data_IF_159339485158
#
_entry.id   IF_159339485158
#
_cell.length_a   1.000
_cell.length_b   1.000
_cell.length_c   1.000
_cell.angle_alpha   90.00
_cell.angle_beta   90.00
_cell.angle_gamma   90.00
#
_symmetry.space_group_name_H-M   'P 1'
#
loop_
_entity.id
_entity.type
_entity.pdbx_description
1 polymer ?
#
# COMPACT_ATOMS: atom_id res chain seq x y z
N UNK A 1 17.55 25.22 1.06
CA UNK A 1 17.14 23.89 0.64
C UNK A 1 16.40 24.11 -0.66
N UNK A 2 16.55 23.43 -1.83
CA UNK A 2 14.90 22.99 -2.34
C UNK A 2 14.07 22.84 -1.95
N UNK A 3 12.90 23.51 -2.20
CA UNK A 3 11.83 23.15 -1.71
C UNK A 3 10.80 21.85 -2.23
N UNK A 4 10.36 20.64 -1.17
CA UNK A 4 9.96 19.33 -1.75
C UNK A 4 9.19 19.46 -2.59
N UNK A 5 9.55 18.85 -3.85
CA UNK A 5 8.65 19.01 -4.62
C UNK A 5 7.21 17.71 -5.04
N UNK A 6 7.18 16.80 -4.39
CA UNK A 6 6.27 16.29 -3.84
C UNK A 6 4.91 16.25 -3.89
N UNK A 7 4.39 15.11 -3.95
CA UNK A 7 2.70 15.21 -3.58
C UNK A 7 2.86 16.01 -2.57
N UNK A 8 1.63 17.18 -1.77
CA UNK A 8 1.26 17.24 -0.16
C UNK A 8 1.28 16.30 0.63
N UNK A 9 2.55 16.96 1.59
CA UNK A 9 2.50 16.16 2.87
C UNK A 9 3.40 14.68 2.46
N UNK A 10 4.30 14.29 1.90
CA UNK A 10 5.28 13.09 1.40
C UNK A 10 3.99 12.03 0.92
N UNK A 11 2.55 12.19 0.78
CA UNK A 11 2.05 10.89 0.04
C UNK A 11 2.22 10.64 -1.44
N UNK A 12 1.60 9.48 -1.56
CA UNK A 12 1.99 8.91 -2.72
C UNK A 12 0.22 8.37 -3.30
N UNK A 13 0.50 8.64 -4.46
CA UNK A 13 -1.21 8.24 -4.82
C UNK A 13 -1.26 7.43 -5.99
N UNK A 14 -2.25 6.33 -6.31
CA UNK A 14 -2.72 5.59 -7.33
C UNK A 14 -3.70 5.64 -7.36
N UNK A 15 -4.48 5.07 -8.40
CA UNK A 15 -5.91 4.71 -9.06
C UNK A 15 -6.03 3.25 -9.32
N UNK A 16 -7.21 3.16 -8.28
CA UNK A 16 -6.85 1.29 -8.21
C UNK A 16 -8.15 0.77 -8.83
N UNK A 17 -8.18 -0.28 -9.68
CA UNK A 17 -9.42 -0.67 -10.03
C UNK A 17 -9.28 -1.95 -9.58
N UNK A 18 -10.27 -2.37 -8.75
CA UNK A 18 -10.21 -4.01 -7.44
C UNK A 18 -10.04 -4.71 -8.93
N UNK A 19 -9.34 -6.06 -8.56
CA UNK A 19 -10.02 -7.35 -9.40
C UNK A 19 -11.00 -8.07 -9.37
N UNK A 20 -11.19 -8.07 -10.49
CA UNK A 20 -12.68 -8.93 -10.62
C UNK A 20 -12.57 -10.30 -10.92
N UNK A 21 -12.10 -10.90 -10.91
CA UNK A 21 -11.33 -12.61 -10.59
C UNK A 21 -11.59 -13.17 -9.39
N UNK A 22 -12.51 -14.15 -9.38
CA UNK A 22 -12.75 -15.17 -8.30
C UNK A 22 -11.74 -15.58 -7.86
N UNK A 23 -11.58 -15.70 -6.63
CA UNK A 23 -10.52 -16.48 -5.77
C UNK A 23 -11.54 -17.61 -5.26
N UNK A 24 -10.20 -18.12 -4.62
CA UNK A 24 -10.15 -20.15 -4.42
C UNK A 24 -11.31 -19.39 -2.91
N UNK A 25 -11.83 -18.82 -1.79
CA UNK A 25 -12.68 -18.69 -1.15
C UNK A 25 -14.17 -17.71 -1.74
N UNK A 26 -14.11 -18.07 -3.23
CA UNK A 26 -15.38 -17.99 -4.16
C UNK A 26 -15.46 -15.97 -3.69
N UNK A 27 -15.18 -15.21 -3.44
CA UNK A 27 -14.80 -13.43 -3.25
C UNK A 27 -14.01 -13.47 -4.71
N UNK A 28 -14.45 -11.97 -5.20
CA UNK A 28 -13.86 -11.26 -6.14
C UNK A 28 -13.19 -10.34 -5.31
N UNK A 29 -12.19 -9.82 -5.86
CA UNK A 29 -10.67 -9.12 -5.19
C UNK A 29 -9.55 -9.55 -5.36
N UNK A 30 -9.30 -8.49 -4.25
CA UNK A 30 -7.40 -8.41 -3.75
C UNK A 30 -6.36 -9.40 -3.35
N UNK A 31 -5.69 -9.28 -3.15
CA UNK A 31 -4.63 -10.08 -2.27
C UNK A 31 -4.52 -9.22 -0.62
N UNK A 32 -4.63 -10.12 0.20
CA UNK A 32 -4.61 -10.24 1.50
C UNK A 32 -3.15 -9.18 1.75
N UNK A 33 -2.54 -8.18 2.55
CA UNK A 33 -1.11 -8.17 3.10
C UNK A 33 -1.69 -6.70 4.30
N UNK A 34 0.07 -6.49 4.62
CA UNK A 34 -0.37 -5.68 5.28
C UNK A 34 1.21 -4.74 5.03
N UNK A 35 0.91 -3.24 5.38
CA UNK A 35 2.30 -2.50 5.35
C UNK A 35 2.73 -2.14 6.40
N UNK A 36 4.11 -2.26 7.21
CA UNK A 36 4.90 -2.11 7.55
C UNK A 36 5.29 -0.48 8.48
N UNK A 37 4.97 0.01 7.49
CA UNK A 37 5.68 1.50 8.12
C UNK A 37 4.81 2.54 7.37
N UNK A 38 3.60 2.00 6.24
CA UNK A 38 2.91 3.03 6.28
C UNK A 38 1.22 2.93 6.33
N UNK A 39 0.98 4.28 6.62
CA UNK A 39 -0.62 3.93 6.58
C UNK A 39 -1.27 4.46 5.09
N UNK A 40 -2.32 3.55 4.99
CA UNK A 40 -2.86 3.33 3.74
C UNK A 40 -4.59 4.26 3.59
N UNK A 41 -4.66 5.04 3.15
CA UNK A 41 -6.23 5.60 3.02
C UNK A 41 -6.95 5.03 1.30
N UNK A 42 -8.35 5.33 1.20
CA UNK A 42 -8.88 4.68 -0.05
C UNK A 42 -9.99 6.11 -0.04
N UNK A 43 -10.46 6.21 -0.89
CA UNK A 43 -10.95 7.45 -1.24
C UNK A 43 -12.09 6.41 -2.20
N UNK A 44 -12.94 6.14 -2.10
CA UNK A 44 -13.64 5.59 -3.04
C UNK A 44 -14.28 5.86 -3.96
N UNK A 45 -14.08 5.98 -5.54
CA UNK A 45 -14.58 6.81 -6.61
C UNK A 45 -15.52 6.05 -7.49
N UNK A 46 -15.74 4.96 -7.02
CA UNK A 46 -16.90 4.10 -7.92
C UNK A 46 -16.84 2.46 -7.25
N UNK A 47 -18.02 1.87 -7.91
CA UNK A 47 -18.78 0.94 -7.69
C UNK A 47 -19.11 0.42 -6.24
N UNK A 48 -18.57 -0.80 -5.90
CA UNK A 48 -18.75 -1.49 -4.36
C UNK A 48 -18.27 -2.45 -3.95
N UNK A 49 -17.92 -3.02 -3.02
CA UNK A 49 -17.38 -3.69 -2.08
C UNK A 49 -17.50 -3.73 -0.63
N UNK A 50 -16.28 -4.20 -0.12
CA UNK A 50 -15.74 -4.45 1.37
C UNK A 50 -14.23 -4.39 1.23
N UNK A 51 -13.50 -3.34 2.67
CA UNK A 51 -12.44 -4.07 2.98
C UNK A 51 -12.42 -4.86 4.17
N UNK A 52 -12.09 -6.11 4.07
CA UNK A 52 -11.84 -6.68 4.78
C UNK A 52 -10.52 -6.42 6.09
N UNK A 53 -10.33 -6.73 7.45
CA UNK A 53 -9.37 -6.26 7.89
C UNK A 53 -9.05 -6.94 9.36
N UNK A 54 -7.99 -7.50 9.34
CA UNK A 54 -7.61 -8.10 10.44
C UNK A 54 -6.32 -7.84 11.41
N UNK A 55 -6.87 -7.45 12.57
CA UNK A 55 -5.41 -6.79 13.33
C UNK A 55 -5.66 -7.54 14.80
N UNK A 56 -5.02 -7.20 15.93
CA UNK A 56 -4.97 -7.57 17.11
C UNK A 56 -6.54 -7.74 17.75
N UNK A 57 -7.28 -6.92 17.55
CA UNK A 57 -9.02 -6.67 18.20
C UNK A 57 -9.62 -7.55 17.26
N UNK A 58 -9.80 -8.24 16.31
CA UNK A 58 -10.11 -9.24 15.74
C UNK A 58 -10.05 -9.06 13.95
N UNK A 59 -11.23 -9.42 13.39
CA UNK A 59 -11.82 -9.43 12.24
C UNK A 59 -12.62 -8.75 12.15
N UNK A 60 -12.85 -7.44 10.95
CA UNK A 60 -13.85 -6.53 10.49
C UNK A 60 -13.81 -6.26 9.36
N UNK A 61 -15.62 -5.95 8.77
CA UNK A 61 -15.06 -6.07 7.23
C UNK A 61 -16.13 -4.86 7.02
N UNK A 62 -15.47 -3.89 6.44
CA UNK A 62 -15.88 -2.36 6.22
C UNK A 62 -16.95 -2.22 4.85
N UNK A 63 -18.29 -2.30 4.99
CA UNK A 63 -18.49 -1.93 3.41
C UNK A 63 -17.86 -0.85 2.77
N UNK A 64 -17.61 -0.70 1.02
CA UNK A 64 -17.20 0.52 0.23
C UNK A 64 -18.23 0.82 -0.48
N UNK A 65 -18.44 1.92 -0.62
CA UNK A 65 -19.32 3.06 -1.68
C UNK A 65 -19.30 4.55 -2.19
N UNK A 66 -19.21 4.74 -3.29
CA UNK A 66 -18.80 5.82 -3.59
C UNK A 66 -18.57 6.89 -2.37
N UNK A 67 -17.97 8.05 -2.27
CA UNK A 67 -17.59 8.82 -1.07
C UNK A 67 -17.35 8.23 0.39
N UNK A 68 -17.29 6.98 0.07
CA UNK A 68 -16.22 6.28 1.72
C UNK A 68 -14.90 6.90 1.92
N UNK A 69 -14.76 7.34 2.72
CA UNK A 69 -13.01 7.46 3.25
C UNK A 69 -12.69 6.50 4.48
N UNK A 70 -11.44 5.15 3.86
CA UNK A 70 -11.59 4.46 4.82
C UNK A 70 -10.03 5.00 4.87
N UNK A 71 -9.69 4.37 6.29
CA UNK A 71 -8.11 4.11 6.54
C UNK A 71 -7.49 3.41 7.49
N UNK A 72 -6.07 3.34 7.38
CA UNK A 72 -5.70 2.01 8.40
C UNK A 72 -4.46 2.14 8.62
N UNK A 73 -3.98 1.98 9.71
CA UNK A 73 -2.16 1.76 9.95
C UNK A 73 -2.00 0.71 9.98
N UNK A 74 0.02 1.05 9.91
CA UNK A 74 1.07 0.05 9.74
C UNK A 74 0.30 -1.38 10.54
N UNK A 75 0.83 -2.51 10.29
CA UNK A 75 -0.03 -3.52 10.96
C UNK A 75 -1.25 -4.08 10.36
N UNK A 76 -2.09 -3.40 10.02
CA UNK A 76 -3.27 -3.48 9.67
C UNK A 76 -3.26 -4.75 8.42
N UNK A 77 -3.76 -6.04 8.42
CA UNK A 77 -4.08 -7.10 7.29
C UNK A 77 -4.79 -6.56 7.05
N UNK A 78 -5.29 -6.37 5.45
CA UNK A 78 -6.44 -6.01 4.76
C UNK A 78 -6.28 -6.12 3.47
N UNK A 79 -7.86 -6.24 2.75
CA UNK A 79 -7.76 -7.16 1.63
C UNK A 79 -9.22 -6.80 1.10
N UNK A 80 -9.04 -5.63 -0.19
CA UNK A 80 -10.19 -5.61 -0.85
C UNK A 80 -10.91 -7.09 -1.43
N UNK A 81 -12.70 -6.65 -1.06
CA UNK A 81 -13.41 -7.77 -1.67
C UNK A 81 -14.34 -6.82 -3.07
N UNK A 82 -14.10 -7.14 -3.81
CA UNK A 82 -15.15 -6.43 -5.35
C UNK A 82 -16.49 -7.21 -5.26
N UNK A 83 -17.92 -6.25 -4.97
CA UNK A 83 -18.99 -6.82 -5.57
C UNK A 83 -19.42 -6.04 -6.45
N UNK A 84 -18.76 -5.45 -7.49
CA UNK A 84 -19.25 -4.77 -8.88
C UNK A 84 -18.31 -3.58 -9.15
N UNK A 85 -17.25 -3.48 -9.38
CA UNK A 85 -17.07 -2.50 -10.49
C UNK A 85 -16.14 -1.53 -9.28
N UNK A 86 -14.94 -1.69 -7.96
CA UNK A 86 -15.01 -1.49 -7.06
C UNK A 86 -13.68 -0.40 -7.77
N UNK A 87 -13.63 0.83 -7.61
CA UNK A 87 -13.10 1.84 -7.81
C UNK A 87 -12.17 2.43 -6.51
N UNK A 88 -11.24 3.08 -6.35
CA UNK A 88 -10.41 3.74 -5.11
C UNK A 88 -9.33 4.72 -5.86
N UNK A 89 -9.35 5.73 -5.32
CA UNK A 89 -7.84 6.48 -5.38
C UNK A 89 -7.55 6.10 -4.04
N UNK A 90 -5.87 5.12 -3.99
CA UNK A 90 -5.20 5.38 -3.23
C UNK A 90 -4.46 6.21 -2.82
N UNK A 91 -4.57 6.72 -1.38
CA UNK A 91 -3.38 7.21 -0.55
C UNK A 91 -2.70 6.80 0.22
N UNK A 92 -1.26 6.94 0.01
CA UNK A 92 -0.11 5.91 0.78
C UNK A 92 0.77 7.20 1.31
N UNK A 93 0.79 6.84 3.15
CA UNK A 93 1.84 7.51 3.71
C UNK A 93 3.16 7.56 3.14
N UNK A 94 4.06 8.06 3.18
CA UNK A 94 5.79 8.06 2.92
C UNK A 94 6.09 7.59 1.46
N UNK A 95 5.52 8.51 0.59
CA UNK A 95 6.22 8.20 -0.80
C UNK A 95 7.45 7.76 -1.38
N UNK A 96 7.99 6.91 -1.69
CA UNK A 96 8.89 5.90 -2.40
C UNK A 96 8.94 4.69 -1.39
N UNK A 97 8.26 4.49 -0.36
CA UNK A 97 8.38 3.46 0.84
C UNK A 97 7.72 2.44 0.27
N UNK A 98 5.93 2.87 -0.16
CA UNK A 98 4.99 1.53 -0.91
C UNK A 98 5.87 1.17 -1.93
N UNK A 99 6.41 1.53 -2.92
CA UNK A 99 7.10 1.52 -4.21
C UNK A 99 8.61 0.66 -3.81
N UNK A 100 8.88 1.05 -2.86
CA UNK A 100 10.52 -0.03 -2.04
C UNK A 100 9.95 -1.13 -1.10
N UNK A 101 8.63 -1.89 -1.45
CA UNK A 101 7.96 -2.96 -0.91
C UNK A 101 7.74 -2.91 0.60
N UNK A 102 7.40 -1.53 1.06
CA UNK A 102 6.80 -1.74 2.86
C UNK A 102 5.46 -2.92 2.73
N UNK A 103 4.66 -3.51 1.55
CA UNK A 103 3.55 -4.16 1.71
C UNK A 103 4.46 -6.12 1.64
N UNK A 104 3.41 -6.68 2.59
CA UNK A 104 3.83 -7.99 2.88
C UNK A 104 2.53 -9.03 3.26
N UNK A 105 2.82 -9.72 2.06
CA UNK A 105 1.38 -10.78 1.66
C UNK A 105 1.21 -11.62 2.91
N UNK A 106 0.16 -11.97 3.02
CA UNK A 106 -0.13 -12.73 4.34
C UNK A 106 0.47 -14.45 3.52
N UNK A 107 0.98 -14.64 3.07
CA UNK A 107 1.60 -16.12 2.76
C UNK A 107 1.71 -17.07 4.03
N UNK A 108 1.55 -18.16 3.80
CA UNK A 108 2.03 -19.49 4.93
C UNK A 108 3.23 -18.73 5.14
N UNK A 109 3.50 -19.73 6.90
CA UNK A 109 4.42 -19.22 7.56
C UNK A 109 6.29 -19.92 6.47
N UNK A 110 5.80 -20.83 5.71
CA UNK A 110 7.11 -21.51 4.60
C UNK A 110 7.39 -20.16 3.93
N UNK A 111 7.09 -20.14 3.58
CA UNK A 111 6.91 -18.70 1.96
C UNK A 111 8.03 -16.95 3.27
N UNK A 112 7.63 -17.03 4.33
CA UNK A 112 8.41 -16.33 5.01
C UNK A 112 9.48 -16.59 5.75
N UNK A 113 10.06 -17.43 5.49
CA UNK A 113 11.22 -17.88 5.85
C UNK A 113 12.75 -16.98 6.17
N UNK A 114 12.73 -16.63 4.51
CA UNK A 114 13.42 -15.68 3.93
C UNK A 114 13.29 -14.95 2.83
N UNK A 115 13.76 -13.71 2.43
CA UNK A 115 13.42 -12.78 0.92
C UNK A 115 13.38 -13.78 -0.07
N UNK A 116 13.98 -14.80 -0.40
CA UNK A 116 14.51 -15.10 -1.54
C UNK A 116 13.06 -15.98 -1.69
N UNK A 117 13.23 -17.00 -0.84
CA UNK A 117 11.35 -17.82 -0.80
C UNK A 117 10.25 -16.86 -0.90
N UNK A 118 10.08 -15.51 -0.02
CA UNK A 118 8.92 -14.48 -0.24
C UNK A 118 9.30 -14.06 -1.40
N UNK A 119 10.20 -13.99 -2.62
CA UNK A 119 10.39 -13.04 -3.63
C UNK A 119 10.14 -14.25 -4.91
N UNK A 120 10.34 -15.68 -5.11
CA UNK A 120 9.75 -16.42 -5.87
C UNK A 120 8.31 -16.56 -5.67
N UNK A 121 7.74 -16.48 -4.65
CA UNK A 121 6.55 -16.73 -4.62
C UNK A 121 5.31 -14.80 -5.16
N UNK A 122 6.11 -13.92 -4.88
CA UNK A 122 5.18 -12.63 -4.86
C UNK A 122 5.50 -11.86 -6.11
N UNK A 123 6.59 -12.47 -6.63
CA UNK A 123 6.73 -11.42 -7.62
C UNK A 123 6.47 -11.95 -9.36
N UNK A 124 5.92 -10.42 -9.53
CA UNK A 124 5.19 -10.41 -10.87
C UNK A 124 6.39 -9.86 -11.79
N UNK A 125 6.82 -10.43 -13.07
CA UNK A 125 7.64 -9.71 -13.74
C UNK A 125 7.01 -8.96 -14.77
N UNK A 126 8.08 -8.05 -14.96
CA UNK A 126 7.26 -6.36 -15.13
C UNK A 126 6.93 -6.54 -17.10
N UNK A 127 8.32 -7.60 -17.33
CA UNK A 127 8.65 -7.63 -18.46
C UNK A 127 7.69 -9.22 -19.47
N UNK A 128 6.76 -9.92 -18.16
CA UNK A 128 6.61 -11.47 -18.83
C UNK A 128 4.93 -10.45 -19.63
N UNK A 129 4.38 -11.22 -20.34
CA UNK A 129 3.31 -11.02 -21.05
C UNK A 129 2.00 -10.90 -20.06
N UNK A 130 1.22 -10.01 -20.40
CA UNK A 130 0.69 -10.06 -19.75
C UNK A 130 -0.89 -10.76 -19.54
N UNK A 131 -1.04 -12.00 -19.76
CA UNK A 131 -1.83 -13.47 -19.18
C UNK A 131 -0.92 -13.92 -18.41
N UNK A 132 0.63 -14.14 -18.96
CA UNK A 132 1.53 -14.58 -17.46
C UNK A 132 1.76 -13.71 -16.20
N UNK A 133 1.36 -12.40 -16.48
CA UNK A 133 1.24 -11.59 -15.33
C UNK A 133 -0.16 -11.69 -14.49
N UNK A 134 -1.11 -12.13 -14.86
CA UNK A 134 -2.35 -11.78 -14.52
C UNK A 134 -2.36 -13.86 -14.26
N UNK A 135 -1.67 -14.19 -14.35
CA UNK A 135 -1.41 -15.86 -13.61
C UNK A 135 -0.76 -16.06 -12.70
N UNK A 136 0.38 -15.41 -12.53
CA UNK A 136 1.12 -15.08 -11.50
C UNK A 136 0.70 -14.27 -10.41
N UNK A 137 -0.19 -13.28 -10.31
CA UNK A 137 -0.95 -12.14 -9.91
C UNK A 137 -2.13 -13.00 -8.70
N UNK A 138 -3.08 -14.27 -9.76
CA UNK A 138 -3.73 -14.65 -9.27
C UNK A 138 -3.10 -15.88 -8.25
N UNK A 139 -2.34 -16.56 -8.93
CA UNK A 139 -1.31 -17.23 -7.97
C UNK A 139 -0.88 -16.87 -6.75
N UNK A 140 -0.03 -15.93 -6.53
CA UNK A 140 0.10 -15.34 -5.40
C UNK A 140 -0.77 -14.88 -4.52
N UNK A 141 -2.09 -14.37 -4.85
CA UNK A 141 -3.41 -14.06 -4.67
C UNK A 141 -3.67 -14.90 -3.37
N UNK A 142 -3.98 -16.07 -4.03
CA UNK A 142 -4.69 -17.45 -3.80
C UNK A 142 -4.02 -17.76 -2.58
N UNK A 143 -2.50 -18.39 -2.61
CA UNK A 143 -1.46 -18.30 -1.99
C UNK A 143 -1.45 -17.26 -0.44
N UNK A 144 -1.64 -16.16 -0.72
CA UNK A 144 -1.81 -15.00 0.56
C UNK A 144 -3.31 -15.52 1.17
N UNK A 145 -4.20 -15.54 0.33
CA UNK A 145 -5.57 -16.10 0.89
C UNK A 145 -5.50 -17.44 1.74
N UNK A 146 -4.91 -18.41 1.70
CA UNK A 146 -4.43 -19.59 2.08
C UNK A 146 -3.67 -19.20 3.66
N UNK A 147 -2.50 -18.34 3.98
CA UNK A 147 -2.11 -17.51 4.98
C UNK A 147 -3.19 -16.45 5.68
N UNK A 148 -4.30 -15.93 5.10
CA UNK A 148 -4.63 -15.39 5.49
C UNK A 148 -5.84 -16.09 6.71
N UNK A 149 -6.59 -16.82 5.35
CA UNK A 149 -6.97 -18.02 6.38
C UNK A 149 -6.94 -18.45 7.69
N UNK A 150 -5.57 -18.94 7.28
CA UNK A 150 -4.99 -19.74 8.47
C UNK A 150 -4.56 -18.42 10.13
N UNK A 151 -4.65 -17.12 9.58
CA UNK A 151 -4.66 -15.86 10.41
C UNK A 151 -5.77 -15.74 11.06
N UNK A 152 -6.78 -15.80 10.25
CA UNK A 152 -8.19 -15.18 11.16
C UNK A 152 -9.17 -16.61 11.70
N UNK A 153 -8.55 -17.60 11.51
CA UNK A 153 -9.14 -19.54 11.76
C UNK A 153 -7.83 -19.07 13.30
N UNK A 154 -6.90 -18.67 13.68
CA UNK A 154 -6.10 -19.27 14.73
C UNK A 154 -6.79 -18.29 16.12
N UNK A 155 -6.35 -19.45 17.34
CA UNK A 155 -6.37 -19.19 18.27
C UNK A 155 -5.83 -17.88 19.21
N UNK A 156 -5.95 -16.70 19.86
CA UNK A 156 -5.27 -15.95 21.02
C UNK A 156 -4.44 -15.06 19.65
N UNK A 157 -3.17 -13.80 20.20
CA UNK A 157 -2.35 -13.04 19.54
C UNK A 157 -1.33 -13.52 18.75
N UNK A 158 -0.73 -14.50 19.47
CA UNK A 158 0.59 -15.36 18.67
C UNK A 158 0.98 -15.60 17.75
N UNK A 159 -0.38 -16.11 16.28
CA UNK A 159 0.16 -16.62 15.11
C UNK A 159 0.11 -15.01 14.26
N UNK A 160 -0.66 -14.11 14.69
CA UNK A 160 -0.34 -12.36 14.03
C UNK A 160 0.82 -11.95 14.70
N UNK A 161 1.02 -12.04 15.92
CA UNK A 161 2.40 -11.75 16.07
C UNK A 161 3.56 -12.25 15.58
N UNK A 162 3.75 -13.46 15.38
CA UNK A 162 4.97 -14.20 14.62
C UNK A 162 5.22 -13.83 13.34
N UNK A 163 3.43 -13.82 12.98
CA UNK A 163 3.21 -12.80 11.22
C UNK A 163 4.03 -11.50 11.31
N UNK A 164 3.43 -10.48 11.68
CA UNK A 164 4.62 -9.60 12.02
C UNK A 164 5.70 -9.87 12.33
N UNK A 165 6.24 -10.26 13.11
CA UNK A 165 7.98 -10.71 13.43
C UNK A 165 8.83 -11.05 11.87
N UNK A 166 7.48 -12.20 10.95
CA UNK A 166 8.40 -12.43 9.97
C UNK A 166 8.57 -11.62 8.80
N UNK A 167 7.46 -10.71 8.75
CA UNK A 167 7.14 -9.55 8.06
C UNK A 167 8.27 -8.93 8.17
N UNK A 168 8.75 -8.33 9.52
CA UNK A 168 9.63 -7.46 9.67
C UNK A 168 11.10 -7.81 9.37
N UNK A 169 11.32 -9.33 9.64
CA UNK A 169 12.41 -9.94 9.72
C UNK A 169 12.82 -10.07 7.43
N UNK A 170 11.94 -10.02 7.13
CA UNK A 170 11.95 -10.21 5.48
C UNK A 170 12.50 -8.70 4.85
N UNK A 171 11.87 -7.47 5.58
CA UNK A 171 12.44 -6.81 5.25
C UNK A 171 13.14 -5.64 5.97
N UNK A 172 13.84 -6.13 6.77
CA UNK A 172 15.02 -5.70 7.31
C UNK A 172 16.54 -4.96 6.95
N UNK A 173 16.77 -5.85 5.98
CA UNK A 173 17.59 -5.92 4.54
C UNK A 173 17.78 -4.52 4.28
N UNK A 174 16.50 -3.84 3.84
CA UNK A 174 15.80 -2.54 3.06
C UNK A 174 15.82 -1.31 4.22
N UNK A 175 15.88 -1.57 5.64
CA UNK A 175 15.50 -0.61 6.45
C UNK A 175 16.22 0.76 6.36
N UNK A 176 17.61 0.64 5.99
CA UNK A 176 18.57 1.78 5.73
C UNK A 176 17.85 2.33 4.20
N UNK A 177 17.72 1.75 3.23
CA UNK A 177 17.62 2.51 1.99
C UNK A 177 16.14 3.12 2.28
N UNK A 178 15.16 2.51 3.11
CA UNK A 178 13.56 3.07 3.30
C UNK A 178 13.40 4.46 4.31
N UNK A 179 15.10 4.19 5.23
CA UNK A 179 15.24 5.27 6.07
C UNK A 179 15.63 6.44 5.05
N UNK A 180 16.68 6.65 4.67
CA UNK A 180 16.76 7.69 3.67
C UNK A 180 15.41 8.35 2.07
N UNK A 181 14.91 7.35 1.75
CA UNK A 181 13.27 7.77 0.66
C UNK A 181 12.56 8.49 1.91
N UNK A 182 12.37 8.28 3.15
CA UNK A 182 11.53 8.94 4.08
C UNK A 182 11.99 10.04 4.80
N UNK A 183 13.17 10.37 4.86
CA UNK A 183 14.17 11.23 4.72
C UNK A 183 13.90 12.29 3.88
N UNK A 184 14.20 12.20 2.70
CA UNK A 184 13.83 12.70 1.51
C UNK A 184 12.60 13.07 0.61
N UNK A 185 11.43 12.22 1.43
CA UNK A 185 9.89 12.42 0.81
C UNK A 185 9.69 13.23 2.16
N UNK A 186 8.50 12.22 3.14
CA UNK A 186 7.67 12.82 4.14
C UNK A 186 8.53 13.87 4.91
N UNK A 187 9.34 13.69 5.38
CA UNK A 187 10.26 14.12 6.75
C UNK A 187 10.77 15.51 5.71
N UNK A 188 11.05 15.66 4.81
CA UNK A 188 11.19 16.94 4.04
C UNK A 188 10.49 17.65 4.11
N UNK A 189 8.93 17.35 3.40
CA UNK A 189 7.26 17.88 3.43
C UNK A 189 7.18 18.79 4.65
N UNK A 190 7.38 17.49 5.86
CA UNK A 190 6.73 18.52 7.20
C UNK A 190 7.74 19.17 7.42
N UNK A 191 9.59 19.30 7.31
CA UNK A 191 10.54 20.30 8.12
C UNK A 191 10.66 21.45 6.84
N UNK A 192 9.79 21.55 5.58
CA UNK A 192 9.72 22.43 4.94
C UNK A 192 8.24 23.52 5.45
N UNK A 193 7.48 22.53 5.88
CA UNK A 193 6.63 23.48 6.69
C UNK A 193 6.83 23.87 8.24
N UNK A 194 7.55 23.31 8.94
CA UNK A 194 7.95 24.20 9.90
C UNK A 194 9.36 25.11 9.55
N UNK A 195 9.60 25.30 8.72
CA UNK A 195 10.51 26.66 7.89
C UNK A 195 9.72 27.59 7.72
N UNK A 196 8.62 27.30 7.09
CA UNK A 196 7.30 28.50 6.37
C UNK A 196 7.12 28.75 7.38
N UNK A 197 6.39 27.90 9.14
CA UNK A 197 5.91 28.55 10.27
C UNK A 197 6.57 29.86 10.97
N UNK A 198 7.99 29.42 10.90
CA UNK A 198 9.39 30.17 11.53
C UNK A 198 9.45 31.28 10.66
N UNK A 199 9.43 31.37 9.30
CA UNK A 199 9.29 32.67 8.48
C UNK A 199 8.56 33.29 8.56
N UNK A 200 7.13 33.21 8.65
CA UNK A 200 6.08 34.18 9.04
C UNK A 200 5.86 34.02 10.05
N UNK A 201 6.58 33.83 11.30
CA UNK A 201 6.44 34.22 12.70
C UNK A 201 7.57 35.52 12.94
N UNK A 202 8.47 35.58 12.11
CA UNK A 202 9.56 36.20 11.62
C UNK A 202 8.99 37.63 10.68
N UNK A 203 7.54 37.41 10.42
CA UNK A 203 6.65 38.31 9.40
C UNK A 203 8.10 38.02 7.62
N UNK A 204 8.43 36.87 7.65
CA UNK A 204 8.80 37.27 6.48
C UNK A 204 8.02 36.39 5.34
N UNK A 205 7.65 36.98 4.40
CA UNK A 205 7.09 36.31 3.65
C UNK A 205 7.51 35.72 2.43
N UNK A 206 8.64 35.97 2.11
CA UNK A 206 9.69 35.67 0.73
C UNK A 206 9.26 34.09 -0.14
N UNK A 207 9.08 33.33 0.84
CA UNK A 207 8.80 31.97 0.35
C UNK A 207 7.67 31.70 -0.64
N UNK A 208 6.80 33.17 -0.40
CA UNK A 208 5.32 33.00 -1.09
C UNK A 208 5.57 33.36 -2.60
N UNK A 209 6.57 33.96 -2.96
CA UNK A 209 6.95 34.18 -3.91
C UNK A 209 7.50 33.23 -5.09
N UNK A 210 7.72 32.23 -4.30
CA UNK A 210 8.23 30.80 -5.10
C UNK A 210 6.82 29.95 -5.29
N UNK A 211 5.80 30.60 -4.97
CA UNK A 211 4.26 29.65 -5.49
C UNK A 211 4.21 28.98 -6.90
N UNK A 212 4.12 27.84 -6.64
CA UNK A 212 4.12 27.21 -8.06
C UNK A 212 2.72 26.45 -8.27
N UNK A 213 2.29 25.76 -9.43
CA UNK A 213 0.99 24.56 -9.78
C UNK A 213 1.87 23.72 -10.30
N UNK A 214 1.22 22.49 -9.71
CA UNK A 214 2.18 21.04 -10.53
C UNK A 214 1.34 20.07 -11.17
N UNK A 215 1.05 19.40 -12.27
CA UNK A 215 0.14 18.77 -12.47
C UNK A 215 0.56 17.55 -13.32
N UNK A 216 0.36 16.25 -13.06
CA UNK A 216 1.06 15.22 -13.72
C UNK A 216 -0.48 14.32 -14.18
N UNK A 217 0.37 13.55 -15.11
CA UNK A 217 -0.38 12.54 -15.33
C UNK A 217 0.08 10.92 -14.94
N UNK A 218 -0.70 9.77 -14.79
CA UNK A 218 0.33 8.61 -14.51
C UNK A 218 1.03 8.16 -15.23
N UNK A 219 1.91 8.09 -15.04
CA UNK A 219 3.16 7.43 -15.38
C UNK A 219 3.37 6.30 -16.29
N UNK A 220 2.47 5.46 -15.41
CA UNK A 220 2.10 3.71 -15.89
C UNK A 220 0.52 3.93 -15.93
N UNK A 221 -0.26 2.69 -16.36
CA UNK A 221 -1.75 2.47 -16.54
C UNK A 221 -2.15 1.15 -16.34
N UNK A 222 -2.73 0.79 -15.66
CA UNK A 222 -3.22 -0.82 -15.60
C UNK A 222 -2.29 -1.92 -15.29
N UNK A 223 -0.83 -1.29 -14.32
CA UNK A 223 0.09 -2.08 -13.62
C UNK A 223 -1.17 -3.36 -12.76
N UNK A 224 -0.45 -4.41 -12.82
CA UNK A 224 -0.52 -5.58 -11.81
C UNK A 224 -0.50 -5.20 -10.51
N UNK A 225 -0.65 -4.73 -9.53
CA UNK A 225 -0.87 -4.42 -8.50
C UNK A 225 -1.61 -5.21 -7.56
N UNK A 226 -1.23 -5.41 -6.19
CA UNK A 226 -1.97 -6.35 -4.83
C UNK A 226 -3.65 -6.42 -4.95
N UNK A 227 -4.04 -5.55 -5.17
CA UNK A 227 -5.47 -5.47 -4.96
C UNK A 227 -6.52 -5.53 -6.05
N UNK A 228 -5.50 -4.90 -6.94
CA UNK A 228 -6.05 -4.79 -8.63
C UNK A 228 -5.24 -3.86 -9.41
N UNK A 229 -5.74 -3.70 -10.76
CA UNK A 229 -4.89 -2.71 -11.67
C UNK A 229 -4.65 -1.36 -11.26
N UNK A 230 -3.57 -1.29 -11.14
CA UNK A 230 -3.06 0.47 -10.65
C UNK A 230 -2.99 1.35 -11.75
N UNK A 231 -3.35 2.65 -11.70
CA UNK A 231 -2.74 3.74 -12.70
C UNK A 231 -1.82 4.37 -11.65
N UNK A 232 -0.54 4.35 -11.70
CA UNK A 232 0.46 4.96 -10.95
C UNK A 232 1.82 5.89 -11.22
N UNK A 233 1.39 7.23 -10.04
CA UNK A 233 2.03 8.17 -10.58
C UNK A 233 3.79 8.00 -9.93
N UNK A 234 5.31 8.84 -10.71
CA UNK A 234 6.25 8.56 -10.17
C UNK A 234 6.18 8.65 -8.79
N UNK A 235 7.00 8.25 -7.81
CA UNK A 235 7.31 8.46 -6.71
C UNK A 235 8.53 9.79 -6.52
N UNK A 236 8.48 11.15 -5.78
CA UNK A 236 9.50 12.22 -6.22
C UNK A 236 9.83 11.78 -5.01
#
# INVERSE_FOLDING_TARGET
>A
MSAYDGLPGGVAVSHLRVYDWPAADGMHGGTPHLHLACSEGYVVTGGRGAVQTLTASGFEETPLAPGTVAWFTPGTIHRLVNEGDLRITVLMQNSGLPEAGDAVLTLPPEYLTDPETYAAATTVPADAPEEEQARIARARRDLALEGYRILREADGPEPLTAFHRAAAALVRPRLAEWRERWQRGAAAAAAATGDQLDRLADGDVTHLADAAVHAEQPSAYGKFGMCGRLDVYRPR
#
